data_IF_624487011703
#
_entry.id   IF_624487011703
#
_cell.length_a   1.000
_cell.length_b   1.000
_cell.length_c   1.000
_cell.angle_alpha   90.00
_cell.angle_beta   90.00
_cell.angle_gamma   90.00
#
_symmetry.space_group_name_H-M   'P 1'
#
loop_
_entity.id
_entity.type
_entity.pdbx_description
1 polymer ?
#
# COMPACT_ATOMS: atom_id res chain seq x y z
N UNK A 1 23.95 -9.88 17.29
CA UNK A 1 24.18 -8.18 16.68
C UNK A 1 24.58 -7.41 17.62
N UNK A 2 25.84 -6.36 18.02
CA UNK A 2 26.03 -5.42 18.82
C UNK A 2 25.36 -4.20 18.76
N UNK A 3 24.53 -3.88 19.19
CA UNK A 3 23.92 -2.76 18.85
C UNK A 3 24.66 -1.25 19.29
N UNK A 4 25.52 -1.41 19.88
CA UNK A 4 25.75 -0.49 21.23
C UNK A 4 27.19 -0.26 20.11
N UNK A 5 27.92 0.29 19.71
CA UNK A 5 28.44 1.01 18.83
C UNK A 5 28.67 1.57 17.39
N UNK A 6 27.53 1.63 16.82
CA UNK A 6 27.14 2.34 15.08
C UNK A 6 27.52 4.03 15.32
N UNK A 7 28.98 3.98 14.34
CA UNK A 7 28.98 5.66 14.42
C UNK A 7 27.28 6.44 13.53
N UNK A 8 27.81 7.40 13.33
CA UNK A 8 26.52 8.78 13.45
C UNK A 8 26.46 8.28 11.87
N UNK A 9 27.23 8.24 11.08
CA UNK A 9 27.22 7.77 9.61
C UNK A 9 26.64 6.09 9.38
N UNK A 10 27.44 5.21 10.13
CA UNK A 10 26.12 3.95 10.44
C UNK A 10 24.93 3.80 10.49
N UNK A 11 24.68 4.93 11.80
CA UNK A 11 23.26 5.23 12.11
C UNK A 11 22.14 5.69 10.91
N UNK A 12 22.80 6.50 10.29
CA UNK A 12 21.91 6.78 9.54
C UNK A 12 22.04 6.50 8.27
N UNK A 13 22.82 5.18 7.44
CA UNK A 13 22.75 4.40 6.64
C UNK A 13 21.38 3.30 7.02
N UNK A 14 21.70 2.83 8.51
CA UNK A 14 20.64 2.47 8.99
C UNK A 14 19.37 2.69 8.78
N UNK A 15 19.00 3.57 8.96
CA UNK A 15 17.79 4.32 8.90
C UNK A 15 17.21 4.54 7.32
N UNK A 16 18.58 4.82 6.62
CA UNK A 16 17.67 5.52 5.41
C UNK A 16 17.45 3.64 5.02
N UNK A 17 17.84 2.80 5.03
CA UNK A 17 17.50 1.08 4.69
C UNK A 17 16.10 1.09 5.39
N UNK A 18 15.98 1.07 6.49
CA UNK A 18 15.01 1.13 7.35
C UNK A 18 14.11 1.54 6.56
N UNK A 19 13.71 2.41 6.51
CA UNK A 19 13.24 3.42 5.73
C UNK A 19 12.38 3.10 4.36
N UNK A 20 13.24 2.62 3.16
CA UNK A 20 13.60 2.12 1.71
C UNK A 20 12.69 0.74 2.09
N UNK A 21 13.03 -0.31 3.17
CA UNK A 21 11.93 -1.67 3.58
C UNK A 21 10.86 -0.76 4.02
N UNK A 22 10.31 0.01 4.83
CA UNK A 22 9.10 0.33 5.18
C UNK A 22 8.18 0.51 3.98
N UNK A 23 8.60 1.55 3.39
CA UNK A 23 8.16 1.76 1.94
C UNK A 23 7.66 0.61 1.20
N UNK A 24 8.79 0.37 0.97
CA UNK A 24 8.03 -1.26 -0.30
C UNK A 24 7.41 -2.50 0.55
N UNK A 25 7.23 -2.45 1.82
CA UNK A 25 6.18 -3.40 2.81
C UNK A 25 5.32 -2.48 2.21
N UNK A 26 4.96 -1.29 2.64
CA UNK A 26 3.62 -0.58 2.44
C UNK A 26 3.09 -0.91 1.38
N UNK A 27 4.01 -0.31 0.10
CA UNK A 27 3.74 -0.53 -1.03
C UNK A 27 2.82 -2.18 -1.19
N UNK A 28 3.62 -3.33 -1.02
CA UNK A 28 3.03 -4.87 -0.79
C UNK A 28 1.80 -4.77 -0.26
N UNK A 29 1.55 -4.02 0.78
CA UNK A 29 0.57 -4.35 1.57
C UNK A 29 -0.63 -3.62 0.54
N UNK A 30 -0.78 -2.45 0.25
CA UNK A 30 -1.60 -1.65 -0.46
C UNK A 30 -1.74 -2.23 -1.61
N UNK A 31 -1.09 -3.33 -2.25
CA UNK A 31 -1.13 -3.93 -3.10
C UNK A 31 -2.01 -4.81 -3.45
N UNK A 32 -1.85 -5.70 -2.27
CA UNK A 32 -2.44 -6.80 -2.01
C UNK A 32 -3.74 -6.50 -1.12
N UNK A 33 -4.01 -5.52 -0.55
CA UNK A 33 -5.42 -5.16 -0.66
C UNK A 33 -6.47 -4.90 -1.46
N UNK A 34 -5.56 -3.99 -2.34
CA UNK A 34 -6.18 -3.71 -3.87
C UNK A 34 -6.39 -4.71 -4.57
N UNK A 35 -5.70 -5.80 -4.80
CA UNK A 35 -5.94 -7.01 -5.37
C UNK A 35 -7.03 -7.83 -4.87
N UNK A 36 -7.39 -7.62 -3.79
CA UNK A 36 -8.32 -8.64 -3.01
C UNK A 36 -9.67 -8.25 -3.39
N UNK A 37 -10.02 -6.65 -2.94
CA UNK A 37 -11.14 -5.89 -2.59
C UNK A 37 -11.67 -5.53 -4.63
N UNK A 38 -10.75 -5.61 -5.52
CA UNK A 38 -10.72 -4.90 -7.31
C UNK A 38 -11.27 -6.52 -7.49
N UNK A 39 -10.39 -8.00 -7.06
CA UNK A 39 -10.55 -9.30 -8.02
C UNK A 39 -12.41 -9.38 -6.90
N UNK A 40 -12.15 -9.06 -5.91
CA UNK A 40 -13.74 -9.64 -5.14
C UNK A 40 -14.88 -8.67 -6.17
N UNK A 41 -14.72 -7.62 -6.08
CA UNK A 41 -15.64 -6.76 -6.41
C UNK A 41 -16.01 -6.96 -8.04
N UNK A 42 -14.92 -7.29 -8.94
CA UNK A 42 -15.25 -7.59 -10.38
C UNK A 42 -15.36 -8.41 -10.94
N UNK A 43 -14.45 -9.56 -10.35
CA UNK A 43 -14.56 -10.78 -11.11
C UNK A 43 -15.41 -11.98 -10.43
N UNK A 44 -16.80 -11.25 -11.08
CA UNK A 44 -17.98 -12.13 -10.66
C UNK A 44 -18.11 -13.65 -11.04
N UNK A 45 -17.53 -13.64 -11.95
CA UNK A 45 -17.20 -15.04 -13.19
C UNK A 45 -16.07 -15.08 -13.54
N UNK A 46 -14.87 -16.28 -12.77
CA UNK A 46 -14.18 -16.71 -13.55
C UNK A 46 -14.05 -17.16 -14.89
N UNK A 47 -13.28 -16.42 -15.79
CA UNK A 47 -13.22 -17.16 -17.26
C UNK A 47 -11.29 -16.99 -17.68
N UNK A 48 -10.85 -17.73 -18.13
CA UNK A 48 -9.57 -17.32 -18.67
C UNK A 48 -8.87 -16.56 -19.48
N UNK A 49 -9.72 -15.36 -19.36
CA UNK A 49 -9.55 -14.14 -19.88
C UNK A 49 -10.61 -13.05 -19.50
N UNK A 50 -9.73 -11.38 -18.86
CA UNK A 50 -10.37 -10.98 -18.44
C UNK A 50 -11.54 -9.99 -19.76
N UNK A 51 -12.81 -9.98 -19.68
CA UNK A 51 -13.58 -9.37 -20.91
C UNK A 51 -13.45 -7.75 -20.78
N UNK A 52 -13.87 -7.09 -21.22
CA UNK A 52 -13.91 -5.66 -21.54
C UNK A 52 -14.45 -4.86 -19.78
N UNK A 53 -15.47 -5.58 -19.82
CA UNK A 53 -16.21 -4.94 -18.62
C UNK A 53 -15.87 -5.52 -17.12
N UNK A 54 -15.22 -6.43 -17.38
CA UNK A 54 -14.34 -6.23 -15.97
C UNK A 54 -12.57 -5.95 -16.28
N UNK A 55 -12.55 -5.39 -17.09
CA UNK A 55 -10.88 -4.62 -17.21
C UNK A 55 -11.37 -3.44 -17.05
N UNK A 56 -12.49 -2.38 -17.48
CA UNK A 56 -13.42 -1.37 -17.01
C UNK A 56 -13.28 -1.14 -15.95
N UNK A 57 -13.98 -2.22 -15.10
CA UNK A 57 -14.35 -2.29 -13.53
C UNK A 57 -12.93 -2.16 -12.46
N UNK A 58 -12.08 -2.94 -13.30
CA UNK A 58 -11.02 -3.16 -12.53
C UNK A 58 -10.02 -2.22 -11.95
N UNK A 59 -10.05 -1.29 -13.84
CA UNK A 59 -9.31 0.21 -13.75
C UNK A 59 -9.68 1.16 -12.39
N UNK A 60 -11.30 1.19 -12.75
CA UNK A 60 -12.33 2.23 -11.89
C UNK A 60 -11.93 1.57 -10.98
N UNK A 61 -12.01 0.56 -10.21
CA UNK A 61 -11.87 0.20 -8.57
C UNK A 61 -10.33 0.41 -8.17
N UNK A 62 -9.27 0.22 -8.76
CA UNK A 62 -7.93 0.78 -8.66
C UNK A 62 -7.89 2.11 -8.59
N UNK A 63 -8.14 3.07 -9.18
CA UNK A 63 -8.48 4.37 -9.06
C UNK A 63 -8.95 4.82 -8.06
N UNK A 64 -10.32 4.30 -7.69
CA UNK A 64 -11.00 4.88 -6.45
C UNK A 64 -10.48 4.32 -5.23
N UNK A 65 -9.94 3.06 -4.80
CA UNK A 65 -9.56 2.52 -3.98
C UNK A 65 -8.95 3.18 -3.23
N UNK A 66 -7.42 3.90 -4.25
CA UNK A 66 -5.98 4.54 -3.82
C UNK A 66 -6.92 6.20 -3.40
N UNK A 67 -7.74 6.78 -4.66
CA UNK A 67 -8.52 7.95 -3.81
C UNK A 67 -8.67 8.10 -2.47
N UNK A 68 -9.74 6.78 -2.45
CA UNK A 68 -9.98 6.82 -1.04
C UNK A 68 -9.21 6.90 0.33
N UNK A 69 -8.28 5.48 0.29
CA UNK A 69 -6.98 5.67 0.80
C UNK A 69 -6.21 7.03 1.09
N UNK A 70 -6.13 7.47 -0.36
CA UNK A 70 -5.18 8.97 0.93
C UNK A 70 -6.46 9.92 1.56
N UNK A 71 -7.78 9.72 1.43
CA UNK A 71 -8.60 10.39 2.09
C UNK A 71 -8.84 9.77 3.87
N UNK A 72 -8.99 8.47 3.74
CA UNK A 72 -8.65 7.84 5.14
C UNK A 72 -7.38 7.96 6.08
N UNK A 73 -6.21 7.91 5.10
CA UNK A 73 -4.91 7.91 5.48
C UNK A 73 -4.43 9.32 6.31
N UNK A 74 -5.11 11.18 5.48
CA UNK A 74 -5.13 12.26 5.86
C UNK A 74 -5.81 12.37 6.76
N UNK A 75 -7.60 11.71 7.37
CA UNK A 75 -8.13 11.80 8.44
C UNK A 75 -7.90 10.96 9.49
N UNK A 76 -6.70 9.40 9.67
CA UNK A 76 -6.37 9.38 10.04
C UNK A 76 -5.03 9.85 11.14
N UNK A 77 -4.23 10.84 10.11
CA UNK A 77 -3.33 11.02 10.58
C UNK A 77 -3.53 12.61 11.36
N UNK A 78 -5.00 13.74 11.08
CA UNK A 78 -5.24 14.59 11.85
C UNK A 78 -6.09 13.90 13.36
N UNK A 79 -6.42 12.68 13.31
CA UNK A 79 -7.00 12.36 14.14
C UNK A 79 -6.35 11.92 15.14
N UNK A 80 -4.79 11.55 15.20
CA UNK A 80 -3.62 10.51 16.01
C UNK A 80 -2.88 11.77 16.26
N UNK A 81 -2.86 13.59 16.23
CA UNK A 81 -2.17 14.46 16.62
C UNK A 81 -3.53 15.05 17.21
N UNK A 82 -4.67 14.59 17.45
CA UNK A 82 -5.66 15.49 18.43
C UNK A 82 -5.71 14.44 20.00
N UNK A 83 -4.93 13.57 19.65
CA UNK A 83 -5.54 12.54 20.91
C UNK A 83 -3.92 12.82 21.78
#
# INVERSE_FOLDING_TARGET
MDDTNLTAQQKNEVIARVRAEVQQQGLQELTQAVQEKCFNKCVTRPQERLDSKQQQCLSMCIERYIDTMKVVSASMMQRGQRG
#
